data_IF_844930365241
#
_entry.id   IF_844930365241
#
_cell.length_a   1.000
_cell.length_b   1.000
_cell.length_c   1.000
_cell.angle_alpha   90.00
_cell.angle_beta   90.00
_cell.angle_gamma   90.00
#
_symmetry.space_group_name_H-M   'P 1'
#
loop_
_entity.id
_entity.type
_entity.pdbx_description
1 polymer ?
#
# COMPACT_ATOMS: atom_id res chain seq x y z
N UNK A 1 8.22 26.16 -1.62
CA UNK A 1 6.98 25.31 -1.84
C UNK A 1 6.04 26.19 -1.41
N UNK A 2 4.90 26.12 -2.29
CA UNK A 2 3.53 27.15 -0.97
C UNK A 2 3.09 26.04 -0.47
N UNK A 3 2.91 25.98 1.12
CA UNK A 3 2.20 25.39 1.61
C UNK A 3 0.48 25.79 2.04
N UNK A 4 -0.47 25.12 2.36
CA UNK A 4 -2.29 25.69 2.65
C UNK A 4 -2.72 24.38 3.27
N UNK A 5 -3.74 24.69 4.21
CA UNK A 5 -4.63 24.01 4.80
C UNK A 5 -6.02 23.80 3.95
N UNK A 6 -6.55 22.65 3.76
CA UNK A 6 -7.76 22.49 3.22
C UNK A 6 -8.55 21.81 4.19
N UNK A 7 -9.68 22.08 5.34
CA UNK A 7 -10.13 21.42 6.40
C UNK A 7 -9.17 20.75 7.09
N UNK A 8 -7.86 21.30 7.97
CA UNK A 8 -6.77 20.72 8.76
C UNK A 8 -6.04 19.45 8.19
N UNK A 9 -6.17 19.14 6.80
CA UNK A 9 -5.42 19.03 5.46
C UNK A 9 -4.27 19.59 5.38
N UNK A 10 -2.62 19.46 5.75
CA UNK A 10 -1.39 20.39 5.07
C UNK A 10 -1.67 19.92 4.00
N UNK A 11 -1.81 20.92 2.83
CA UNK A 11 -1.59 20.54 1.35
C UNK A 11 -0.16 21.01 0.75
N UNK A 12 0.54 20.73 -0.07
CA UNK A 12 1.30 21.05 -1.14
C UNK A 12 0.81 21.19 -3.05
N UNK A 13 1.08 21.88 -3.36
CA UNK A 13 1.12 21.59 -4.95
C UNK A 13 1.68 20.97 -5.64
N UNK A 14 0.79 19.86 -6.40
CA UNK A 14 1.10 18.61 -7.07
C UNK A 14 1.20 18.94 -8.52
N UNK A 15 2.50 19.37 -8.77
CA UNK A 15 3.19 20.03 -10.05
C UNK A 15 3.55 18.75 -11.22
N UNK A 16 3.85 17.45 -10.61
CA UNK A 16 4.19 16.17 -11.62
C UNK A 16 3.26 15.78 -12.19
N UNK A 17 3.32 15.58 -13.48
CA UNK A 17 2.38 15.13 -14.92
C UNK A 17 1.59 13.61 -14.20
N UNK A 18 3.37 12.87 -13.70
CA UNK A 18 3.00 11.82 -13.76
C UNK A 18 1.82 11.57 -12.62
N UNK A 19 1.76 12.04 -11.59
CA UNK A 19 1.27 12.17 -10.43
C UNK A 19 -0.48 12.73 -10.39
N UNK A 20 -0.39 13.87 -11.51
CA UNK A 20 -1.89 14.37 -12.12
C UNK A 20 -2.39 13.54 -12.27
N UNK A 21 -1.97 12.50 -13.02
CA UNK A 21 -2.85 11.43 -13.82
C UNK A 21 -3.29 10.66 -12.91
N UNK A 22 -2.40 10.32 -12.24
CA UNK A 22 -2.94 9.55 -11.18
C UNK A 22 -3.72 10.12 -9.70
N UNK A 23 -3.75 11.21 -9.46
CA UNK A 23 -4.64 11.80 -8.88
C UNK A 23 -5.54 12.07 -9.68
N UNK A 24 -6.16 12.11 -10.62
CA UNK A 24 -7.21 12.16 -11.29
C UNK A 24 -8.16 11.02 -11.95
N UNK A 25 -6.98 10.26 -11.58
CA UNK A 25 -7.76 8.73 -11.65
C UNK A 25 -8.79 8.25 -10.52
N UNK A 26 -7.46 8.55 -9.70
CA UNK A 26 -8.53 7.98 -8.03
C UNK A 26 -9.79 9.46 -8.00
N UNK A 27 -9.93 10.37 -8.12
CA UNK A 27 -10.74 11.58 -8.03
C UNK A 27 -11.96 11.33 -8.70
N UNK A 28 -12.03 10.36 -9.47
CA UNK A 28 -13.44 9.59 -10.19
C UNK A 28 -13.92 8.44 -9.20
N UNK A 29 -13.08 7.50 -8.74
CA UNK A 29 -13.03 6.83 -7.73
C UNK A 29 -12.80 6.52 -6.83
N UNK A 30 -12.33 7.44 -5.82
CA UNK A 30 -11.76 6.83 -4.65
C UNK A 30 -11.18 5.54 -4.19
N UNK A 31 -10.67 4.92 -3.43
CA UNK A 31 -10.39 3.62 -3.32
C UNK A 31 -9.44 3.28 -2.03
N UNK A 32 -10.20 2.68 -0.93
CA UNK A 32 -11.26 1.37 -1.41
C UNK A 32 -12.39 2.61 -0.58
N UNK A 33 -13.21 2.90 -1.21
CA UNK A 33 -14.23 3.54 -0.81
C UNK A 33 -14.94 3.42 0.85
N UNK A 34 -15.37 4.32 1.70
CA UNK A 34 -16.31 3.92 2.79
C UNK A 34 -17.65 3.71 2.21
N UNK A 35 -18.36 3.04 2.98
CA UNK A 35 -19.75 2.88 3.11
C UNK A 35 -20.80 3.60 4.40
N UNK A 36 -21.61 4.10 4.28
CA UNK A 36 -22.67 4.78 4.95
C UNK A 36 -22.49 4.83 6.35
N UNK A 37 -22.47 3.38 6.56
CA UNK A 37 -22.66 3.02 8.35
C UNK A 37 -21.07 2.33 8.59
N UNK A 38 -20.30 3.03 7.98
CA UNK A 38 -19.16 2.62 8.55
C UNK A 38 -18.40 3.77 9.93
N UNK A 39 -18.31 2.50 10.59
CA UNK A 39 -18.09 3.57 11.99
C UNK A 39 -16.86 3.11 12.72
N UNK A 40 -15.95 3.45 13.63
CA UNK A 40 -14.81 2.76 14.35
C UNK A 40 -15.08 1.10 14.75
N UNK A 41 -16.06 0.56 14.74
CA UNK A 41 -15.84 -0.93 14.88
C UNK A 41 -15.88 -1.28 13.50
N UNK A 42 -16.46 -0.82 12.65
CA UNK A 42 -16.22 -1.38 11.59
C UNK A 42 -15.19 -1.50 10.78
N UNK A 43 -14.28 -0.30 10.71
CA UNK A 43 -12.98 -0.43 10.24
C UNK A 43 -12.10 -1.36 11.56
N UNK A 44 -12.35 -1.04 12.65
CA UNK A 44 -11.55 -2.41 13.59
C UNK A 44 -11.55 -3.50 12.66
N UNK A 45 -13.19 -4.19 12.64
CA UNK A 45 -13.23 -5.42 12.33
C UNK A 45 -12.43 -6.08 10.45
N UNK A 46 -12.65 -4.74 9.80
CA UNK A 46 -12.20 -4.69 8.56
C UNK A 46 -10.53 -4.94 8.55
N UNK A 47 -10.04 -4.52 9.49
CA UNK A 47 -8.70 -4.13 9.32
C UNK A 47 -8.18 -5.64 9.97
N UNK A 48 -8.69 -5.69 10.74
CA UNK A 48 -8.64 -7.31 11.83
C UNK A 48 -8.65 -8.48 11.19
N UNK A 49 -9.82 -8.15 10.03
CA UNK A 49 -9.79 -9.54 8.87
C UNK A 49 -8.13 -9.52 7.55
N UNK A 50 -7.64 -8.28 7.71
CA UNK A 50 -6.61 -8.00 7.00
C UNK A 50 -5.59 -8.88 7.89
N UNK A 51 -5.09 -9.87 7.78
CA UNK A 51 -4.00 -10.58 8.54
C UNK A 51 -2.70 -10.11 8.63
N UNK A 52 -2.02 -9.33 7.68
CA UNK A 52 -1.14 -7.85 7.32
C UNK A 52 -1.16 -6.64 8.30
N UNK A 53 -2.41 -6.34 7.71
CA UNK A 53 -2.71 -5.18 8.70
C UNK A 53 -2.43 -5.55 10.09
N UNK A 54 -2.97 -6.37 10.80
CA UNK A 54 -3.79 -6.98 11.76
C UNK A 54 -2.14 -7.17 12.41
N UNK A 55 -1.23 -7.73 11.78
CA UNK A 55 0.30 -8.33 12.57
C UNK A 55 0.86 -6.69 12.70
N UNK A 56 0.48 -5.92 11.52
CA UNK A 56 1.32 -4.93 11.67
C UNK A 56 0.63 -3.75 12.92
N UNK A 57 -0.38 -3.81 13.15
CA UNK A 57 -1.10 -2.73 14.30
C UNK A 57 -0.58 -3.43 15.64
N UNK A 58 -0.27 -4.89 15.63
CA UNK A 58 0.02 -5.41 16.86
C UNK A 58 1.43 -5.30 17.20
N UNK A 59 2.10 -5.71 16.03
CA UNK A 59 3.72 -5.42 15.95
C UNK A 59 4.37 -3.96 16.68
N UNK A 60 4.08 -2.93 15.72
CA UNK A 60 3.81 -1.59 16.23
C UNK A 60 3.56 -0.86 17.81
N UNK A 61 2.89 -1.80 18.17
CA UNK A 61 2.28 -1.32 19.75
C UNK A 61 1.82 0.33 20.06
N UNK A 62 2.59 0.80 21.09
CA UNK A 62 1.70 1.97 21.21
C UNK A 62 2.63 3.51 21.59
N UNK A 63 2.62 4.33 21.66
CA UNK A 63 3.81 5.48 21.19
C UNK A 63 4.72 5.67 20.35
N UNK A 64 3.86 5.49 18.88
CA UNK A 64 4.85 5.19 17.48
C UNK A 64 4.71 6.17 17.14
N UNK A 65 5.34 6.43 16.09
CA UNK A 65 5.30 7.64 14.98
C UNK A 65 4.75 6.61 14.04
N UNK A 66 4.10 6.26 12.59
CA UNK A 66 3.85 5.67 11.79
C UNK A 66 3.15 6.36 10.22
N UNK A 67 4.18 6.22 9.36
CA UNK A 67 3.70 6.97 8.27
C UNK A 67 2.91 5.95 7.27
N UNK A 68 1.61 6.30 6.38
CA UNK A 68 1.13 5.45 5.66
C UNK A 68 1.23 6.08 4.29
N UNK A 69 2.09 5.32 3.30
CA UNK A 69 2.02 6.30 2.19
C UNK A 69 1.21 5.63 1.20
N UNK A 70 0.66 7.11 0.49
CA UNK A 70 -0.36 6.82 -0.29
C UNK A 70 -1.80 6.04 0.42
N UNK A 71 -2.03 6.32 1.67
CA UNK A 71 -2.99 6.33 2.13
C UNK A 71 -4.69 5.99 1.87
N UNK A 72 -5.13 6.89 0.87
CA UNK A 72 -5.98 7.45 0.03
C UNK A 72 -7.14 7.45 0.81
N UNK A 73 -8.14 6.77 0.92
CA UNK A 73 -9.34 7.19 2.10
C UNK A 73 -9.13 7.47 2.95
N UNK A 74 -7.94 6.59 3.60
CA UNK A 74 -7.04 6.35 4.98
C UNK A 74 -8.24 5.23 5.84
N UNK A 75 -8.53 4.64 5.19
CA UNK A 75 -9.24 3.61 6.28
C UNK A 75 -8.03 3.19 6.77
N UNK A 76 -6.98 2.33 6.50
CA UNK A 76 -6.20 1.92 7.03
C UNK A 76 -5.24 2.59 7.86
N UNK A 77 -5.29 3.75 7.40
CA UNK A 77 -4.79 5.14 9.04
C UNK A 77 -5.48 4.99 9.72
N UNK A 78 -6.92 5.36 9.55
CA UNK A 78 -7.92 4.95 10.77
C UNK A 78 -7.68 3.88 11.56
N UNK A 79 -7.79 3.13 11.20
CA UNK A 79 -7.33 1.37 11.65
C UNK A 79 -6.32 1.42 12.66
N UNK A 80 -4.96 2.08 12.24
CA UNK A 80 -3.76 2.15 12.62
C UNK A 80 -4.24 3.20 13.98
N UNK A 81 -4.97 4.11 13.95
CA UNK A 81 -4.97 5.05 15.06
C UNK A 81 -5.61 4.57 16.06
N UNK A 82 -7.37 3.88 15.79
CA UNK A 82 -8.06 3.49 16.68
C UNK A 82 -7.53 2.19 18.03
N UNK A 83 -7.92 2.66 19.18
CA UNK A 83 -7.26 2.38 20.32
C UNK A 83 -5.96 2.14 20.59
N UNK A 84 -5.30 2.64 19.93
CA UNK A 84 -3.99 3.21 20.22
C UNK A 84 -3.69 4.82 20.86
N UNK A 85 -2.29 4.95 21.35
CA UNK A 85 -1.82 6.43 21.11
C UNK A 85 -0.56 6.61 19.92
N UNK A 86 -0.65 6.09 19.27
CA UNK A 86 -0.08 5.92 18.25
C UNK A 86 0.03 7.58 17.34
N UNK A 87 1.29 8.35 16.95
CA UNK A 87 0.76 9.40 15.78
C UNK A 87 0.84 8.93 14.41
N UNK A 88 -0.34 8.59 14.09
CA UNK A 88 -0.14 8.42 12.57
C UNK A 88 -0.58 9.02 11.40
N UNK A 89 0.15 9.13 10.29
CA UNK A 89 0.70 10.18 9.48
C UNK A 89 -0.02 9.83 8.00
N UNK A 90 -0.90 10.00 7.40
CA UNK A 90 -1.65 9.68 5.68
C UNK A 90 -1.12 10.60 5.31
N UNK A 91 -0.28 10.09 4.32
CA UNK A 91 0.37 10.89 3.11
C UNK A 91 -0.36 10.34 1.86
N UNK A 92 -1.06 11.08 0.93
CA UNK A 92 -1.46 10.69 -0.57
C UNK A 92 -1.67 11.99 -1.12
N UNK A 93 -1.46 11.78 -2.46
CA UNK A 93 -1.67 12.98 -3.59
C UNK A 93 -2.62 13.45 -3.49
N UNK A 94 -3.69 12.88 -3.77
CA UNK A 94 -5.32 13.01 -3.81
C UNK A 94 -6.09 13.55 -2.58
N UNK A 95 -6.10 15.11 -2.84
CA UNK A 95 -7.00 15.66 -1.82
C UNK A 95 -8.46 14.95 -1.51
N UNK A 96 -9.26 14.73 -2.87
CA UNK A 96 -10.58 13.90 -2.64
C UNK A 96 -10.51 13.10 -1.54
N UNK A 97 -9.57 12.15 -1.74
CA UNK A 97 -9.67 10.76 -1.25
C UNK A 97 -9.19 11.06 0.62
N UNK A 98 -8.49 11.88 0.40
CA UNK A 98 -7.80 12.29 1.92
C UNK A 98 -9.04 13.68 2.48
N UNK A 99 -9.79 14.09 2.00
CA UNK A 99 -11.20 14.62 2.32
C UNK A 99 -12.07 13.61 3.38
N UNK A 100 -12.26 12.29 2.42
CA UNK A 100 -12.90 11.24 3.10
C UNK A 100 -12.37 11.17 3.95
N UNK A 101 -10.85 10.95 3.98
CA UNK A 101 -10.04 9.84 5.27
C UNK A 101 -10.32 10.79 6.46
N UNK A 102 -10.14 12.03 6.60
CA UNK A 102 -10.53 12.80 7.44
C UNK A 102 -12.02 13.12 8.16
N UNK A 103 -12.97 13.25 6.95
CA UNK A 103 -14.16 13.25 7.42
C UNK A 103 -14.50 12.45 8.49
N UNK A 104 -13.92 11.14 7.99
CA UNK A 104 -14.14 9.44 8.69
C UNK A 104 -13.32 10.03 10.40
N UNK A 105 -12.34 10.47 9.73
CA UNK A 105 -11.77 10.60 11.57
C UNK A 105 -12.50 11.34 12.61
N UNK A 106 -12.62 12.82 12.07
CA UNK A 106 -13.37 13.28 12.85
C UNK A 106 -14.95 13.23 13.29
N UNK A 107 -15.94 12.77 12.46
CA UNK A 107 -16.75 11.55 12.90
C UNK A 107 -16.85 10.94 13.98
N UNK A 108 -15.28 10.04 13.81
CA UNK A 108 -15.18 9.50 14.96
C UNK A 108 -14.42 9.16 16.31
N UNK A 109 -14.38 11.01 15.80
CA UNK A 109 -13.20 10.96 17.27
C UNK A 109 -12.22 10.80 17.28
N UNK A 110 -11.30 10.44 16.42
CA UNK A 110 -10.03 9.86 16.07
C UNK A 110 -9.07 11.39 16.12
N UNK A 111 -7.73 11.38 16.58
CA UNK A 111 -7.62 12.88 16.91
C UNK A 111 -5.99 12.72 17.01
N UNK A 112 -5.61 11.14 16.86
CA UNK A 112 -4.01 10.94 16.79
C UNK A 112 -3.50 10.87 15.25
N UNK A 113 -3.84 11.21 14.50
CA UNK A 113 -3.77 10.80 12.94
C UNK A 113 -3.99 12.50 12.39
N UNK A 114 -2.97 12.18 11.23
CA UNK A 114 -2.99 13.82 10.59
C UNK A 114 -2.87 13.30 8.97
N UNK A 115 -3.41 14.51 8.36
CA UNK A 115 -3.13 13.95 6.57
C UNK A 115 -2.74 14.63 5.96
N UNK A 116 -1.82 14.10 4.95
CA UNK A 116 -0.72 15.41 4.54
C UNK A 116 -0.88 14.93 2.45
N UNK A 117 -1.56 16.02 1.83
CA UNK A 117 -1.90 15.73 0.60
C UNK A 117 -0.72 16.64 -0.10
N UNK A 118 0.22 15.73 -0.51
CA UNK A 118 1.56 15.64 -1.01
C UNK A 118 2.23 14.64 -1.83
N UNK A 119 2.73 14.70 -3.08
CA UNK A 119 3.65 14.00 -3.99
C UNK A 119 4.89 13.48 -2.66
N UNK A 120 4.97 12.09 -2.78
CA UNK A 120 6.40 11.59 -2.44
C UNK A 120 7.66 12.34 -2.41
N UNK A 121 7.56 12.59 -3.65
CA UNK A 121 8.72 13.55 -3.96
C UNK A 121 8.96 14.97 -3.74
N UNK A 122 7.36 15.40 -2.63
CA UNK A 122 7.71 16.67 -2.14
C UNK A 122 8.72 16.46 -0.88
N UNK A 123 9.39 17.26 -0.70
CA UNK A 123 10.24 17.38 0.66
C UNK A 123 9.71 17.74 2.07
N UNK A 124 8.33 17.60 1.87
CA UNK A 124 7.54 17.28 3.21
C UNK A 124 7.55 16.39 4.32
N UNK A 125 8.64 15.13 4.40
CA UNK A 125 8.72 14.17 5.16
C UNK A 125 10.27 14.59 6.22
N UNK A 126 9.86 14.56 6.98
CA UNK A 126 11.42 14.91 8.14
C UNK A 126 11.69 14.14 8.51
N UNK A 127 13.65 13.97 8.38
CA UNK A 127 13.91 13.37 8.62
C UNK A 127 14.31 12.42 9.98
N UNK A 128 14.31 10.56 10.15
CA UNK A 128 14.33 10.28 11.18
C UNK A 128 13.57 10.57 12.18
N UNK A 129 12.47 10.29 11.46
CA UNK A 129 10.91 11.07 12.12
C UNK A 129 10.11 9.57 12.55
N UNK A 130 10.00 8.35 11.66
CA UNK A 130 8.80 7.89 12.11
C UNK A 130 9.74 6.32 12.09
N UNK A 131 9.20 5.87 13.31
CA UNK A 131 9.51 4.29 13.83
C UNK A 131 9.09 3.40 13.10
N UNK A 132 7.77 3.80 12.24
CA UNK A 132 7.37 2.81 10.80
C UNK A 132 6.50 3.27 9.98
N UNK A 133 7.04 2.94 8.93
CA UNK A 133 6.73 3.25 7.10
C UNK A 133 5.64 1.82 7.04
N UNK A 134 4.58 2.24 6.32
CA UNK A 134 3.73 0.95 5.87
C UNK A 134 3.67 1.79 4.33
N UNK A 135 4.05 1.08 3.80
CA UNK A 135 3.80 1.33 1.81
C UNK A 135 4.10 0.72 0.82
N UNK A 136 2.28 -0.05 1.14
CA UNK A 136 1.83 -1.11 0.54
C UNK A 136 0.59 -0.78 -1.06
N UNK A 137 1.72 -1.43 -1.80
CA UNK A 137 0.43 -1.07 -3.40
C UNK A 137 0.76 0.24 -3.83
N UNK A 138 2.04 1.38 -3.86
CA UNK A 138 1.98 2.54 -4.02
C UNK A 138 3.33 2.90 -5.21
N UNK A 139 4.48 2.39 -4.45
CA UNK A 139 5.82 2.76 -5.60
C UNK A 139 6.17 2.61 -6.64
N UNK A 140 5.23 1.29 -6.89
CA UNK A 140 5.38 1.09 -8.67
C UNK A 140 4.19 1.73 -9.24
N UNK A 141 3.27 2.31 -9.00
CA UNK A 141 2.82 3.62 -9.16
C UNK A 141 3.49 5.10 -9.36
N UNK A 142 4.50 5.14 -8.75
CA UNK A 142 5.38 6.59 -9.20
C UNK A 142 5.90 6.32 -10.13
N UNK A 143 6.46 7.33 -10.67
CA UNK A 143 7.38 7.94 -11.98
C UNK A 143 8.97 7.26 -11.17
N UNK A 144 9.55 6.68 -10.48
CA UNK A 144 10.82 6.43 -9.80
C UNK A 144 10.58 5.74 -8.72
N UNK A 145 10.36 4.20 -8.27
CA UNK A 145 9.92 4.12 -7.33
C UNK A 145 10.95 3.67 -6.26
N UNK A 146 12.54 3.63 -6.90
CA UNK A 146 13.65 3.33 -6.41
C UNK A 146 13.94 4.89 -5.19
N UNK A 147 13.64 5.97 -5.67
CA UNK A 147 13.91 7.36 -5.99
C UNK A 147 12.82 7.52 -4.99
N UNK A 148 11.79 7.42 -4.81
CA UNK A 148 10.71 7.32 -3.79
C UNK A 148 11.12 6.55 -2.36
N UNK A 149 11.71 4.93 -2.58
CA UNK A 149 11.81 3.88 -1.68
C UNK A 149 13.22 5.36 -0.76
N UNK A 150 14.39 5.70 -1.88
CA UNK A 150 15.48 6.53 -0.72
C UNK A 150 14.54 7.87 0.08
N UNK A 151 13.66 8.42 -0.24
CA UNK A 151 12.93 9.55 0.65
C UNK A 151 12.17 8.89 1.48
N UNK A 152 11.95 7.76 1.64
CA UNK A 152 11.48 6.68 2.89
C UNK A 152 11.99 6.61 3.79
N UNK A 153 13.38 6.28 2.96
CA UNK A 153 14.34 5.48 4.52
C UNK A 153 15.02 6.62 4.97
N UNK A 154 15.07 7.90 4.42
CA UNK A 154 15.28 8.91 5.09
C UNK A 154 14.91 9.48 5.74
N UNK A 155 13.42 9.25 6.12
CA UNK A 155 12.34 9.59 7.43
C UNK A 155 12.18 8.46 8.18
N UNK A 156 12.70 7.07 7.86
CA UNK A 156 12.92 5.84 8.49
C UNK A 156 13.64 6.53 9.81
N UNK A 157 13.88 6.35 11.12
CA UNK A 157 14.46 6.46 11.85
C UNK A 157 15.28 5.48 12.01
N UNK A 158 16.42 5.60 12.68
CA UNK A 158 17.27 4.18 13.00
C UNK A 158 16.33 3.46 13.89
N UNK A 159 16.98 2.04 13.38
CA UNK A 159 16.00 0.70 13.83
C UNK A 159 14.70 0.36 13.57
N UNK A 160 13.93 2.06 12.53
CA UNK A 160 12.66 1.63 12.41
C UNK A 160 12.46 0.32 11.45
N UNK A 161 10.73 0.67 10.87
CA UNK A 161 10.86 -0.48 10.19
C UNK A 161 10.08 -0.31 8.74
N UNK A 162 10.06 -0.57 8.07
CA UNK A 162 9.32 0.05 6.63
C UNK A 162 8.82 -1.62 6.30
N UNK A 163 7.99 -1.62 5.71
CA UNK A 163 6.84 -2.22 4.78
C UNK A 163 6.71 -1.84 3.40
N UNK A 164 7.32 -2.64 2.57
CA UNK A 164 7.26 -2.29 0.97
C UNK A 164 6.23 -3.23 0.53
N UNK A 165 5.23 -3.02 -0.53
CA UNK A 165 4.16 -3.93 -1.01
C UNK A 165 4.44 -3.51 -2.47
N UNK A 166 4.69 -4.08 -3.49
CA UNK A 166 4.85 -4.29 -4.88
C UNK A 166 4.58 -4.98 -5.98
N UNK A 167 4.06 -4.91 -7.41
CA UNK A 167 3.78 -5.70 -8.18
C UNK A 167 4.87 -6.51 -8.95
N UNK A 168 4.88 -7.92 -8.36
CA UNK A 168 6.07 -8.90 -9.03
C UNK A 168 5.97 -9.07 -10.24
N UNK A 169 7.16 -8.80 -11.01
CA UNK A 169 7.48 -9.52 -12.44
C UNK A 169 7.02 -10.53 -12.78
N UNK A 170 6.69 -11.74 -12.01
CA UNK A 170 6.47 -12.94 -12.32
C UNK A 170 4.74 -13.17 -11.71
N UNK A 171 4.82 -12.99 -10.71
CA UNK A 171 3.28 -12.90 -9.90
C UNK A 171 2.18 -11.98 -10.84
N UNK A 172 2.66 -10.96 -11.46
CA UNK A 172 1.43 -9.85 -11.86
C UNK A 172 1.06 -11.24 -13.37
N UNK A 173 2.12 -11.90 -14.46
CA UNK A 173 1.62 -12.28 -15.46
C UNK A 173 0.08 -12.61 -15.86
N UNK A 174 -0.32 -13.45 -14.61
CA UNK A 174 -1.99 -13.60 -15.07
C UNK A 174 -2.51 -12.49 -15.08
N UNK A 175 -1.96 -11.50 -14.43
CA UNK A 175 -3.26 -10.13 -14.45
C UNK A 175 -2.60 -9.53 -16.05
N UNK A 176 -1.30 -9.09 -16.57
CA UNK A 176 -1.35 -8.59 -17.49
C UNK A 176 -1.94 -9.46 -18.77
N UNK A 177 -1.83 -10.72 -18.74
CA UNK A 177 -2.74 -11.66 -19.71
C UNK A 177 -4.00 -11.29 -19.77
N UNK A 178 -5.00 -11.12 -18.39
CA UNK A 178 -6.15 -11.12 -18.04
C UNK A 178 -6.59 -9.42 -18.91
N UNK A 179 -5.39 -8.53 -18.42
CA UNK A 179 -5.28 -7.23 -18.57
C UNK A 179 -5.67 -6.99 -20.58
N UNK A 180 -4.74 -7.81 -21.12
CA UNK A 180 -5.09 -7.83 -22.66
C UNK A 180 -5.96 -8.66 -23.02
N UNK A 181 -6.83 -9.34 -22.23
CA UNK A 181 -8.17 -9.87 -22.81
C UNK A 181 -8.74 -8.55 -22.34
N UNK A 182 -8.89 -8.17 -21.43
CA UNK A 182 -9.70 -7.17 -21.03
C UNK A 182 -9.83 -5.89 -22.32
N UNK A 183 -8.68 -5.54 -22.46
CA UNK A 183 -8.79 -4.86 -24.20
C UNK A 183 -9.68 -5.25 -25.17
N UNK A 184 -9.26 -6.35 -25.37
CA UNK A 184 -10.29 -7.09 -26.25
C UNK A 184 -11.74 -7.63 -26.49
N UNK A 185 -11.63 -8.06 -25.45
CA UNK A 185 -13.31 -8.65 -24.98
C UNK A 185 -14.00 -7.62 -23.88
N UNK A 186 -13.72 -6.89 -23.14
CA UNK A 186 -14.13 -6.00 -22.43
C UNK A 186 -14.21 -6.44 -20.89
N UNK A 187 -15.37 -5.89 -20.30
CA UNK A 187 -15.52 -6.05 -19.07
C UNK A 187 -16.45 -7.41 -18.72
N UNK A 188 -17.08 -8.14 -19.75
CA UNK A 188 -17.58 -8.70 -19.26
C UNK A 188 -16.90 -10.25 -19.08
N UNK A 189 -15.93 -10.41 -20.37
CA UNK A 189 -14.75 -12.24 -19.95
C UNK A 189 -14.22 -11.70 -18.61
N UNK A 190 -13.66 -10.69 -18.56
CA UNK A 190 -12.82 -10.12 -17.28
C UNK A 190 -13.64 -10.46 -15.58
N UNK A 191 -14.84 -10.07 -15.74
CA UNK A 191 -15.62 -10.63 -14.69
C UNK A 191 -15.83 -12.24 -14.23
N UNK A 192 -15.78 -12.93 -15.45
CA UNK A 192 -15.69 -14.77 -15.37
C UNK A 192 -14.22 -14.68 -15.03
N UNK A 193 -12.84 -14.35 -15.55
CA UNK A 193 -11.75 -14.51 -15.53
C UNK A 193 -11.00 -14.39 -14.04
N UNK A 194 -11.61 -13.15 -13.60
CA UNK A 194 -10.75 -12.93 -12.27
C UNK A 194 -10.95 -13.31 -11.47
N UNK A 195 -10.68 -13.95 -10.36
CA UNK A 195 -11.19 -14.45 -9.11
C UNK A 195 -11.96 -13.46 -8.06
N UNK A 196 -11.57 -12.59 -8.21
CA UNK A 196 -12.11 -11.47 -7.00
C UNK A 196 -13.37 -10.82 -7.33
N UNK A 197 -13.46 -10.23 -8.87
CA UNK A 197 -14.87 -10.16 -9.31
C UNK A 197 -15.71 -11.16 -9.39
N UNK A 198 -15.35 -12.31 -9.26
CA UNK A 198 -16.14 -13.74 -9.33
C UNK A 198 -17.15 -14.05 -7.64
N UNK A 199 -16.31 -12.79 -6.77
CA UNK A 199 -16.60 -12.90 -5.51
C UNK A 199 -17.99 -12.38 -5.30
N UNK A 200 -19.22 -12.84 -5.27
CA UNK A 200 -20.47 -12.90 -4.73
C UNK A 200 -20.51 -11.53 -3.39
N UNK A 201 -19.80 -11.24 -2.48
CA UNK A 201 -19.79 -10.30 -1.72
C UNK A 201 -19.24 -9.03 -2.04
N UNK A 202 -18.63 -8.83 -3.19
CA UNK A 202 -18.47 -7.41 -3.57
C UNK A 202 -19.50 -6.59 -4.17
N UNK A 203 -20.13 -5.39 -4.00
CA UNK A 203 -21.18 -4.73 -4.59
C UNK A 203 -20.26 -4.11 -6.15
N UNK A 204 -21.18 -3.57 -6.50
CA UNK A 204 -20.94 -3.14 -8.22
C UNK A 204 -19.18 -2.03 -8.18
N UNK A 205 -19.25 -1.03 -6.74
CA UNK A 205 -18.81 -0.16 -6.83
C UNK A 205 -17.43 -0.63 -6.31
N UNK A 206 -17.35 -1.34 -5.89
CA UNK A 206 -15.67 -2.55 -5.25
C UNK A 206 -15.41 -3.00 -6.73
N UNK A 207 -16.13 -3.66 -7.11
CA UNK A 207 -15.90 -4.39 -8.47
C UNK A 207 -14.99 -3.65 -9.25
N UNK A 208 -16.08 -2.05 -9.65
CA UNK A 208 -15.60 -1.39 -10.52
C UNK A 208 -14.35 -0.64 -10.33
N UNK A 209 -14.06 -0.23 -8.60
CA UNK A 209 -12.81 0.27 -8.28
C UNK A 209 -11.67 -0.44 -8.56
N UNK A 210 -11.79 -1.95 -8.18
CA UNK A 210 -10.84 -3.13 -8.58
C UNK A 210 -10.26 -3.53 -10.01
N UNK A 211 -11.60 -3.33 -11.31
CA UNK A 211 -11.14 -3.42 -12.51
C UNK A 211 -10.28 -1.99 -12.76
N UNK A 212 -10.60 -0.98 -12.08
CA UNK A 212 -9.64 0.37 -12.53
C UNK A 212 -8.55 0.29 -12.17
N UNK A 213 -8.47 -0.07 -10.87
CA UNK A 213 -6.80 0.05 -10.36
C UNK A 213 -6.26 -1.28 -10.84
N UNK A 214 -6.75 -2.57 -11.49
CA UNK A 214 -5.88 -3.70 -11.42
C UNK A 214 -6.04 -4.04 -13.56
N UNK A 215 -6.63 -2.98 -14.20
CA UNK A 215 -7.08 -3.36 -15.50
C UNK A 215 -6.39 -1.90 -16.07
N UNK A 216 -6.67 -0.35 -15.83
CA UNK A 216 -6.83 0.75 -16.53
C UNK A 216 -5.72 1.36 -15.56
N UNK A 217 -5.08 1.11 -14.39
CA UNK A 217 -3.96 1.78 -14.38
C UNK A 217 -3.30 2.75 -14.72
N UNK A 218 -2.52 4.08 -14.77
CA UNK A 218 -2.04 4.28 -16.03
C UNK A 218 -0.47 4.73 -15.87
N UNK A 219 -0.23 4.04 -14.43
CA UNK A 219 1.47 4.19 -14.29
C UNK A 219 1.20 3.02 -13.60
N UNK A 220 2.50 1.82 -14.38
CA UNK A 220 2.90 0.36 -13.29
C UNK A 220 4.13 0.09 -13.63
N UNK A 221 5.10 -0.09 -12.67
CA UNK A 221 6.05 -0.74 -12.92
C UNK A 221 5.86 -2.20 -12.20
N UNK A 222 6.96 -3.27 -12.79
CA UNK A 222 7.17 -4.42 -11.67
C UNK A 222 8.18 -4.86 -11.40
N UNK A 223 8.55 -5.24 -10.40
CA UNK A 223 10.08 -5.34 -9.21
C UNK A 223 10.08 -6.86 -9.41
N UNK A 224 11.04 -7.18 -8.51
CA UNK A 224 11.26 -8.89 -8.01
C UNK A 224 12.22 -8.52 -6.63
N UNK A 225 11.94 -9.36 -5.45
CA UNK A 225 11.96 -9.75 -4.56
C UNK A 225 13.97 -8.94 -4.92
N UNK A 226 14.23 -9.59 -5.29
CA UNK A 226 16.15 -9.06 -5.63
C UNK A 226 16.44 -8.26 -5.59
N UNK A 227 15.40 -7.36 -6.56
CA UNK A 227 15.60 -5.86 -6.62
C UNK A 227 15.11 -4.95 -5.20
N UNK A 228 13.96 -5.47 -4.92
CA UNK A 228 14.14 -4.70 -3.05
C UNK A 228 15.22 -4.88 -2.24
N UNK A 229 15.62 -6.57 -2.33
CA UNK A 229 16.88 -6.64 -1.59
C UNK A 229 18.08 -5.58 -2.06
N UNK A 230 18.50 -5.75 -3.14
CA UNK A 230 19.47 -4.46 -3.55
C UNK A 230 18.99 -2.94 -3.25
N UNK A 231 17.82 -3.05 -3.25
CA UNK A 231 17.19 -1.13 -2.79
C UNK A 231 18.00 -1.38 -0.59
N UNK A 232 17.53 -2.50 -0.32
CA UNK A 232 18.04 -2.60 1.33
C UNK A 232 19.34 -2.36 1.24
N UNK A 233 20.32 -3.26 0.59
CA UNK A 233 21.20 -3.24 0.90
C UNK A 233 22.28 -1.79 0.27
N UNK A 234 21.60 -1.10 -0.54
CA UNK A 234 22.06 0.33 -1.11
C UNK A 234 22.44 1.40 0.26
N UNK A 235 20.88 1.15 0.87
CA UNK A 235 20.67 1.94 1.69
C UNK A 235 20.55 1.48 3.44
N UNK A 236 21.77 0.39 3.86
CA UNK A 236 21.73 0.30 4.89
C UNK A 236 20.69 -0.81 5.78
N UNK A 237 19.78 -1.03 5.06
CA UNK A 237 18.33 -1.67 5.36
C UNK A 237 18.41 -3.37 5.90
N UNK A 238 18.37 -3.54 6.99
CA UNK A 238 18.12 -4.85 7.32
C UNK A 238 16.90 -5.95 6.67
N UNK A 239 16.93 -6.68 6.07
CA UNK A 239 15.96 -7.73 5.26
C UNK A 239 15.34 -8.14 6.66
N UNK A 240 14.09 -8.24 6.71
CA UNK A 240 13.63 -9.09 7.90
C UNK A 240 12.74 -9.88 7.59
N UNK A 241 11.68 -9.63 6.51
CA UNK A 241 11.01 -11.13 6.21
C UNK A 241 10.15 -10.68 4.42
N UNK A 242 9.73 -11.48 3.64
CA UNK A 242 8.81 -11.28 2.79
C UNK A 242 7.61 -12.20 2.41
N UNK A 243 6.68 -12.03 1.48
CA UNK A 243 5.47 -12.82 1.25
C UNK A 243 5.06 -12.50 -0.52
N UNK A 244 5.62 -13.78 -0.73
CA UNK A 244 5.97 -14.68 -1.04
C UNK A 244 7.43 -14.58 0.11
N UNK A 245 7.58 -15.88 1.01
CA UNK A 245 8.81 -15.80 1.30
C UNK A 245 9.99 -16.14 0.75
N UNK A 246 11.03 -15.55 1.30
CA UNK A 246 11.92 -15.51 0.01
C UNK A 246 13.29 -16.95 0.29
N UNK A 247 12.65 -17.52 1.22
CA UNK A 247 13.23 -18.93 1.33
C UNK A 247 11.88 -20.04 1.38
N UNK A 248 12.51 -21.03 1.56
CA UNK A 248 11.18 -22.37 1.96
C UNK A 248 11.12 -22.06 3.20
N UNK A 249 10.72 -21.27 4.21
CA UNK A 249 10.57 -20.97 5.02
C UNK A 249 8.68 -20.10 5.05
N UNK A 250 7.30 -21.23 5.03
CA UNK A 250 6.18 -20.56 4.97
C UNK A 250 5.23 -20.61 5.75
N UNK A 251 5.94 -19.88 7.50
CA UNK A 251 5.37 -19.66 8.10
C UNK A 251 5.11 -18.09 8.72
N UNK A 252 4.10 -17.98 8.09
CA UNK A 252 3.65 -16.37 8.16
C UNK A 252 2.83 -15.87 9.27
N UNK A 253 2.93 -16.69 10.57
CA UNK A 253 2.37 -16.12 11.69
C UNK A 253 2.93 -15.06 12.33
N UNK A 254 4.14 -14.52 12.30
CA UNK A 254 5.02 -13.55 12.11
C UNK A 254 5.51 -12.80 11.41
N UNK A 255 5.05 -11.82 10.72
CA UNK A 255 5.84 -11.13 9.03
C UNK A 255 6.86 -10.76 9.89
N UNK A 256 7.00 -9.98 11.29
CA UNK A 256 8.25 -9.29 11.69
C UNK A 256 9.28 -10.09 12.24
N UNK A 257 9.09 -11.37 12.53
CA UNK A 257 10.10 -12.18 12.69
C UNK A 257 11.15 -12.21 11.54
N UNK A 258 12.38 -11.80 12.15
CA UNK A 258 13.79 -12.29 11.16
C UNK A 258 14.12 -13.90 10.62
N UNK A 259 13.43 -13.48 9.24
CA UNK A 259 13.84 -14.77 8.58
C UNK A 259 15.04 -14.75 7.49
N UNK A 260 15.62 -15.89 7.20
CA UNK A 260 16.48 -15.79 6.21
C UNK A 260 16.25 -15.10 4.43
N UNK A 261 16.96 -14.31 4.05
CA UNK A 261 16.59 -13.66 2.84
C UNK A 261 16.94 -14.69 1.70
N UNK A 262 17.22 -15.65 2.08
CA UNK A 262 17.06 -17.20 1.06
C UNK A 262 18.19 -16.58 -0.32
N UNK A 263 18.58 -18.00 -0.85
CA UNK A 263 19.43 -17.76 -1.96
C UNK A 263 18.51 -17.45 -3.23
N UNK A 264 18.90 -17.08 -4.39
CA UNK A 264 18.42 -16.29 -5.57
C UNK A 264 17.85 -17.67 -6.55
N UNK A 265 17.78 -18.86 -5.95
CA UNK A 265 16.78 -19.91 -6.71
C UNK A 265 15.54 -20.58 -5.82
N UNK A 266 15.45 -20.07 -4.41
CA UNK A 266 14.43 -19.84 -3.60
C UNK A 266 13.51 -18.70 -3.99
N UNK A 267 14.17 -17.70 -3.95
CA UNK A 267 13.35 -16.83 -4.21
C UNK A 267 12.40 -16.30 -5.49
N UNK A 268 13.08 -17.03 -6.87
CA UNK A 268 12.87 -17.49 -7.68
C UNK A 268 11.49 -18.02 -8.05
N UNK A 269 12.05 -19.63 -7.75
CA UNK A 269 10.70 -20.67 -7.47
C UNK A 269 9.56 -20.03 -6.62
N UNK A 270 9.73 -19.30 -5.23
CA UNK A 270 8.76 -18.70 -4.74
C UNK A 270 8.09 -17.62 -5.04
N UNK A 271 8.25 -16.70 -6.53
CA UNK A 271 7.84 -15.83 -7.16
C UNK A 271 7.42 -16.35 -7.82
N UNK A 272 7.85 -17.41 -8.55
CA UNK A 272 7.13 -18.89 -9.78
C UNK A 272 5.80 -19.23 -8.95
N UNK A 273 5.76 -19.37 -7.75
CA UNK A 273 5.17 -20.10 -7.29
C UNK A 273 3.39 -19.27 -7.22
N UNK A 274 4.10 -17.94 -6.99
CA UNK A 274 2.70 -16.83 -6.87
C UNK A 274 1.61 -17.00 -8.58
N UNK A 275 2.06 -17.81 -9.56
CA UNK A 275 1.14 -18.14 -10.53
C UNK A 275 0.56 -19.23 -10.46
N UNK A 276 0.14 -19.96 -9.41
CA UNK A 276 -0.22 -21.09 -8.84
C UNK A 276 -0.97 -21.03 -7.87
N UNK A 277 -0.90 -20.01 -6.79
CA UNK A 277 -1.21 -20.15 -5.38
C UNK A 277 -2.00 -19.04 -5.29
N UNK A 278 -2.62 -18.97 -4.12
CA UNK A 278 -3.32 -17.54 -3.39
C UNK A 278 -2.71 -16.17 -3.27
N UNK A 279 -1.25 -16.71 -3.16
CA UNK A 279 -0.24 -15.39 -2.56
C UNK A 279 -0.35 -14.39 -3.91
N UNK A 280 -0.48 -14.76 -5.10
CA UNK A 280 -0.40 -13.99 -6.00
C UNK A 280 -1.99 -14.14 -7.04
N UNK A 281 -2.78 -13.96 -5.86
CA UNK A 281 -4.42 -13.63 -6.17
C UNK A 281 -5.03 -11.87 -6.17
N UNK A 282 -4.04 -11.38 -4.83
CA UNK A 282 -3.83 -9.75 -5.52
C UNK A 282 -2.96 -8.96 -6.42
N UNK A 283 -3.59 -9.45 -7.70
CA UNK A 283 -2.55 -8.89 -8.69
C UNK A 283 -1.40 -9.42 -8.61
N UNK A 284 -0.81 -9.80 -8.09
CA UNK A 284 0.89 -10.27 -8.61
C UNK A 284 1.45 -9.25 -7.55
N UNK A 285 0.84 -8.89 -6.40
CA UNK A 285 1.42 -7.96 -4.96
C UNK A 285 2.04 -9.14 -4.19
N UNK A 286 3.79 -8.46 -3.97
CA UNK A 286 4.82 -9.37 -2.73
C UNK A 286 4.43 -7.92 -1.74
N UNK A 287 5.31 -8.51 -0.67
CA UNK A 287 5.14 -7.71 0.38
C UNK A 287 7.16 -8.07 0.60
N UNK A 288 7.91 -7.16 0.74
CA UNK A 288 9.37 -6.97 1.82
C UNK A 288 9.56 -6.12 3.41
N UNK A 289 9.70 -6.56 4.05
CA UNK A 289 9.60 -5.81 5.32
C UNK A 289 11.24 -5.72 5.83
N UNK A 290 11.91 -4.25 5.97
CA UNK A 290 12.87 -4.16 6.18
C UNK A 290 13.22 -3.56 7.75
N UNK A 291 14.23 -3.12 7.90
CA UNK A 291 14.59 -2.47 9.24
C UNK A 291 15.71 -1.47 9.19
#
# INVERSE_FOLDING_TARGET
>A
KEYFLINDIFCCNINDKSTQKVTNFYKETPFPNYKENDDRVSILEKGNKNILAYQFKKFIGLKKKVLEVGCGTGQLANYFSIGTNNQIVGLDPTIYSLKLAKRFADQNNIFNISFINADIFDDVLVDEYFDFIWCNGVLHHTKNPYLAFNILIKSLKKNGYILIGLYNKIGRLRTIFRKYLFKIFGKKLINYLDPTLRNLKLDEDEKTAWIRDQYIHPIESLHTIDEVLNWFNNNNIEFISSIPSSDFDYDYNDIFQKKSSGTYYSRICNQISMLFNKLGSDGGLFIVIGK
#
